data_IF_077140004671
#
_entry.id   IF_077140004671
#
_cell.length_a   1.000
_cell.length_b   1.000
_cell.length_c   1.000
_cell.angle_alpha   90.00
_cell.angle_beta   90.00
_cell.angle_gamma   90.00
#
_symmetry.space_group_name_H-M   'P 1'
#
loop_
_entity.id
_entity.type
_entity.pdbx_description
1 polymer ?
#
# COMPACT_ATOMS: atom_id res chain seq x y z
N UNK A 1 46.63 -13.37 35.89
CA UNK A 1 47.52 -12.28 35.31
C UNK A 1 47.75 -13.38 34.31
N UNK A 2 47.53 -12.71 33.08
CA UNK A 2 46.12 -12.18 32.42
C UNK A 2 46.27 -12.83 30.94
N UNK A 3 45.56 -12.79 29.94
CA UNK A 3 43.83 -12.28 30.24
C UNK A 3 42.79 -13.17 29.27
N UNK A 4 41.44 -13.52 29.57
CA UNK A 4 40.46 -13.72 28.87
C UNK A 4 39.91 -12.54 28.03
N UNK A 5 40.08 -12.78 26.87
CA UNK A 5 40.07 -11.48 25.82
C UNK A 5 38.14 -11.63 25.34
N UNK A 6 37.67 -10.50 25.52
CA UNK A 6 36.50 -11.07 25.06
C UNK A 6 36.27 -10.93 23.49
N UNK A 7 35.22 -12.21 22.91
CA UNK A 7 35.13 -12.45 21.54
C UNK A 7 34.07 -11.28 21.60
N UNK A 8 34.60 -10.28 19.78
CA UNK A 8 33.75 -9.50 19.42
C UNK A 8 32.67 -9.95 18.94
N UNK A 9 31.64 -9.71 20.08
CA UNK A 9 29.98 -9.63 19.98
C UNK A 9 29.34 -9.28 18.37
N UNK A 10 29.92 -9.72 17.58
CA UNK A 10 29.40 -8.92 16.31
C UNK A 10 27.80 -8.74 16.10
N UNK A 11 27.86 -7.73 16.29
CA UNK A 11 26.42 -6.67 16.82
C UNK A 11 25.40 -7.51 16.03
N UNK A 12 24.47 -8.51 15.92
CA UNK A 12 23.25 -9.46 15.62
C UNK A 12 22.25 -8.58 14.79
N UNK A 13 23.00 -7.72 13.33
CA UNK A 13 22.37 -7.42 12.87
C UNK A 13 20.93 -8.17 12.03
N UNK A 14 19.68 -7.63 13.05
CA UNK A 14 18.47 -9.06 12.68
C UNK A 14 18.20 -8.41 11.12
N UNK A 15 18.24 -9.52 10.08
CA UNK A 15 17.71 -9.44 8.84
C UNK A 15 16.85 -8.86 8.46
N UNK A 16 16.08 -8.39 9.13
CA UNK A 16 14.73 -8.17 9.00
C UNK A 16 14.39 -6.52 9.00
N UNK A 17 15.88 -5.78 9.68
CA UNK A 17 15.84 -4.02 9.47
C UNK A 17 16.01 -3.98 8.13
N UNK A 18 15.98 -4.59 7.37
CA UNK A 18 16.14 -3.94 5.48
C UNK A 18 15.03 -4.37 4.76
N UNK A 19 13.75 -5.37 5.34
CA UNK A 19 12.07 -5.23 4.83
C UNK A 19 11.54 -3.90 5.00
N UNK A 20 11.10 -3.55 3.61
CA UNK A 20 10.36 -2.34 4.11
C UNK A 20 8.63 -3.29 4.68
N UNK A 21 8.28 -2.40 5.75
CA UNK A 21 7.08 -2.87 6.55
C UNK A 21 5.85 -3.09 6.24
N UNK A 22 5.25 -4.00 6.26
CA UNK A 22 3.91 -4.07 5.93
C UNK A 22 2.81 -2.94 5.96
N UNK A 23 2.86 -1.69 7.03
CA UNK A 23 2.50 -0.38 6.64
C UNK A 23 2.96 -0.02 5.86
N UNK A 24 4.42 0.36 5.44
CA UNK A 24 4.85 0.77 4.27
C UNK A 24 4.05 0.51 2.79
N UNK A 25 4.14 -0.79 3.00
CA UNK A 25 3.12 -1.17 1.90
C UNK A 25 1.88 -0.98 1.74
N UNK A 26 1.23 -1.02 2.90
CA UNK A 26 -0.29 -0.40 2.92
C UNK A 26 -0.53 1.20 2.60
N UNK A 27 0.40 1.87 3.13
CA UNK A 27 0.71 3.40 2.94
C UNK A 27 1.00 3.23 1.40
N UNK A 28 2.15 2.61 0.52
CA UNK A 28 2.01 3.02 -0.69
C UNK A 28 1.15 2.32 -1.23
N UNK A 29 0.20 1.34 -1.31
CA UNK A 29 -1.23 0.74 -1.89
C UNK A 29 -2.39 1.85 -1.80
N UNK A 30 -2.57 2.70 -0.45
CA UNK A 30 -3.61 3.74 -0.43
C UNK A 30 -3.31 5.16 -1.67
N UNK A 31 -1.37 5.26 -1.12
CA UNK A 31 -1.12 6.02 -2.07
C UNK A 31 -1.26 5.86 -4.02
N UNK A 32 -1.51 4.75 -4.27
CA UNK A 32 -1.53 4.06 -5.46
C UNK A 32 -3.29 4.47 -5.72
N UNK A 33 -4.12 4.15 -4.70
CA UNK A 33 -5.75 4.64 -4.76
C UNK A 33 -5.61 5.89 -5.19
N UNK A 34 -5.00 6.74 -4.26
CA UNK A 34 -5.41 8.23 -4.38
C UNK A 34 -4.98 8.75 -5.78
N UNK A 35 -3.72 8.43 -6.66
CA UNK A 35 -3.11 8.61 -7.65
C UNK A 35 -4.30 8.16 -8.88
N UNK A 36 -4.23 6.94 -8.55
CA UNK A 36 -5.55 6.77 -9.83
C UNK A 36 -6.60 7.39 -9.67
N UNK A 37 -6.81 7.43 -8.73
CA UNK A 37 -8.06 7.94 -8.47
C UNK A 37 -8.22 9.45 -9.58
N UNK A 38 -7.37 10.59 -8.87
CA UNK A 38 -6.69 11.42 -9.33
C UNK A 38 -6.82 11.38 -11.52
N UNK A 39 -5.81 11.00 -11.57
CA UNK A 39 -5.61 10.74 -12.96
C UNK A 39 -6.68 10.37 -13.45
N UNK A 40 -8.02 9.53 -13.24
CA UNK A 40 -9.41 9.09 -13.54
C UNK A 40 -10.33 11.14 -13.47
N UNK A 41 -10.10 11.45 -12.79
CA UNK A 41 -10.66 12.71 -12.45
C UNK A 41 -9.69 13.98 -13.67
N UNK A 42 -8.66 13.72 -12.95
CA UNK A 42 -7.70 14.84 -14.89
C UNK A 42 -8.16 14.18 -16.10
N UNK A 43 -8.36 13.31 -16.23
CA UNK A 43 -8.88 12.71 -17.94
C UNK A 43 -9.85 12.89 -18.29
N UNK A 44 -11.15 12.49 -17.15
CA UNK A 44 -12.55 13.39 -16.94
C UNK A 44 -12.72 14.97 -17.45
N UNK A 45 -12.02 15.44 -16.59
CA UNK A 45 -11.81 17.10 -16.65
C UNK A 45 -11.12 17.42 -18.11
N UNK A 46 -10.51 17.11 -17.95
CA UNK A 46 -9.70 17.45 -20.45
C UNK A 46 -10.62 17.21 -21.05
N UNK A 47 -11.10 15.76 -20.94
CA UNK A 47 -12.50 15.57 -21.93
C UNK A 47 -13.52 16.61 -21.95
N UNK A 48 -13.59 17.04 -20.86
CA UNK A 48 -14.87 17.64 -20.42
C UNK A 48 -14.90 19.08 -21.16
N UNK A 49 -13.47 19.46 -21.40
CA UNK A 49 -13.01 20.94 -21.36
C UNK A 49 -12.62 20.91 -22.79
N UNK A 50 -11.58 20.17 -23.28
CA UNK A 50 -10.97 20.15 -25.10
C UNK A 50 -11.41 19.56 -25.85
N UNK A 51 -12.10 18.12 -25.36
CA UNK A 51 -12.44 17.06 -26.12
C UNK A 51 -10.83 16.35 -26.44
N UNK A 52 -10.01 16.57 -25.88
CA UNK A 52 -8.05 16.47 -26.50
C UNK A 52 -7.87 15.18 -26.40
N UNK A 53 -8.28 14.71 -24.99
CA UNK A 53 -7.85 12.99 -24.54
C UNK A 53 -9.59 12.15 -24.99
N UNK A 54 -8.81 10.72 -25.85
CA UNK A 54 -9.73 10.35 -26.64
C UNK A 54 -10.54 9.46 -25.10
N UNK A 55 -11.69 9.47 -25.46
CA UNK A 55 -12.40 8.92 -24.70
C UNK A 55 -12.57 7.09 -24.53
N UNK A 56 -11.93 6.57 -24.53
CA UNK A 56 -11.39 5.24 -24.33
C UNK A 56 -10.32 5.40 -23.14
N UNK A 57 -9.20 6.54 -23.22
CA UNK A 57 -8.44 6.35 -22.14
C UNK A 57 -8.93 7.10 -20.95
N UNK A 58 -9.98 8.06 -20.96
CA UNK A 58 -10.66 8.27 -19.97
C UNK A 58 -11.34 7.33 -19.52
N UNK A 59 -12.14 6.29 -19.99
CA UNK A 59 -12.46 4.76 -19.52
C UNK A 59 -11.70 3.81 -19.01
N UNK A 60 -10.48 4.07 -19.85
CA UNK A 60 -9.00 3.33 -18.99
C UNK A 60 -9.08 3.61 -17.48
N UNK A 61 -8.98 5.32 -17.72
CA UNK A 61 -8.52 5.50 -16.34
C UNK A 61 -9.83 5.29 -15.48
N UNK A 62 -10.60 5.38 -15.53
CA UNK A 62 -11.88 5.28 -14.64
C UNK A 62 -12.37 3.57 -14.48
N UNK A 63 -11.60 2.74 -15.09
CA UNK A 63 -11.80 1.79 -15.00
C UNK A 63 -10.69 1.01 -13.66
N UNK A 64 -9.39 1.68 -14.18
CA UNK A 64 -8.10 1.40 -13.04
C UNK A 64 -8.57 1.99 -11.83
N UNK A 65 -8.81 3.22 -11.85
CA UNK A 65 -9.26 3.51 -10.14
C UNK A 65 -10.27 2.86 -10.25
N UNK A 66 -11.73 2.55 -10.72
CA UNK A 66 -12.23 1.53 -9.76
C UNK A 66 -11.32 0.11 -9.35
N UNK A 67 -10.97 -0.64 -10.29
CA UNK A 67 -10.37 -1.70 -9.73
C UNK A 67 -9.47 -1.62 -8.46
N UNK A 68 -8.64 -0.41 -8.25
CA UNK A 68 -7.42 -0.15 -7.33
C UNK A 68 -8.61 0.41 -5.90
N UNK A 69 -9.47 0.87 -6.20
CA UNK A 69 -10.14 1.49 -4.87
C UNK A 69 -11.23 0.00 -4.73
N UNK A 70 -11.69 -1.19 -5.32
CA UNK A 70 -12.23 -2.59 -5.29
C UNK A 70 -11.11 -3.44 -4.33
N UNK A 71 -9.88 -3.44 -4.50
CA UNK A 71 -9.00 -4.12 -4.36
C UNK A 71 -8.76 -3.63 -2.66
N UNK A 72 -8.44 -2.19 -2.72
CA UNK A 72 -7.98 -1.92 -1.56
C UNK A 72 -9.48 -1.63 -0.64
N UNK A 73 -10.63 -1.54 -0.35
CA UNK A 73 -12.10 -2.18 0.06
C UNK A 73 -11.60 -3.53 0.51
N UNK A 74 -11.31 -4.05 -0.34
CA UNK A 74 -11.40 -6.07 -0.01
C UNK A 74 -9.98 -6.03 1.18
N UNK A 75 -8.66 -5.43 1.06
CA UNK A 75 -7.44 -5.35 1.55
C UNK A 75 -8.10 -4.78 3.30
N UNK A 76 -8.51 -3.51 3.16
CA UNK A 76 -9.43 -3.50 4.36
C UNK A 76 -9.93 -3.87 5.23
N UNK A 77 -11.35 -4.79 4.58
CA UNK A 77 -12.02 -6.18 5.14
C UNK A 77 -11.02 -6.52 5.51
N UNK A 78 -10.56 -7.54 4.85
CA UNK A 78 -9.40 -8.64 5.39
C UNK A 78 -8.62 -8.07 7.32
N UNK A 79 -8.15 -6.81 7.25
CA UNK A 79 -7.70 -5.59 8.28
C UNK A 79 -8.76 -6.30 9.27
N UNK A 80 -9.65 -5.15 9.16
CA UNK A 80 -11.01 -5.77 10.29
C UNK A 80 -11.30 -6.83 10.76
N UNK A 81 -11.04 -7.65 9.92
CA UNK A 81 -11.81 -9.02 9.70
C UNK A 81 -10.44 -9.93 10.94
N UNK A 82 -9.35 -9.17 10.44
CA UNK A 82 -8.17 -10.15 11.10
C UNK A 82 -8.01 -9.38 12.17
N UNK A 83 -8.19 -8.27 13.43
CA UNK A 83 -8.25 -7.90 13.78
C UNK A 83 -9.46 -8.05 14.92
N UNK A 84 -10.74 -8.62 14.01
CA UNK A 84 -12.08 -8.69 15.18
C UNK A 84 -11.60 -10.35 15.76
N UNK A 85 -11.07 -11.18 14.98
CA UNK A 85 -10.62 -12.67 15.35
C UNK A 85 -9.62 -12.20 16.50
N UNK A 86 -7.86 -11.87 16.30
CA UNK A 86 -7.79 -11.52 17.24
C UNK A 86 -8.09 -11.26 18.91
N UNK A 87 -9.00 -10.17 18.48
CA UNK A 87 -9.95 -9.86 19.74
C UNK A 87 -10.73 -11.37 20.52
N UNK A 88 -11.48 -12.31 19.55
CA UNK A 88 -12.01 -12.80 19.84
C UNK A 88 -12.09 -14.66 20.49
N UNK A 89 -10.62 -14.43 20.40
CA UNK A 89 -9.18 -15.62 20.84
C UNK A 89 -9.12 -15.65 22.30
N UNK A 90 -9.23 -14.22 22.68
CA UNK A 90 -9.24 -13.89 24.18
C UNK A 90 -10.07 -13.62 25.23
N UNK A 91 -11.44 -13.83 24.82
CA UNK A 91 -12.28 -14.25 25.39
C UNK A 91 -12.24 -15.56 26.09
#
# INVERSE_FOLDING_TARGET
MLQGAPLPEAAAMSPFAQQSSFADWLVAGATRVDQTARLADDAVARFALDGAVPPHQVMIALEEARMSLQLALQVRSRIVEGYQELMRMQL
#
